data_IF_514876020515
#
_entry.id   IF_514876020515
#
_cell.length_a   1.000
_cell.length_b   1.000
_cell.length_c   1.000
_cell.angle_alpha   90.00
_cell.angle_beta   90.00
_cell.angle_gamma   90.00
#
_symmetry.space_group_name_H-M   'P 1'
#
loop_
_entity.id
_entity.type
_entity.pdbx_description
1 polymer ?
#
# COMPACT_ATOMS: atom_id res chain seq x y z
N UNK A 1 25.24 -30.14 40.31
CA UNK A 1 23.40 -29.33 40.28
C UNK A 1 23.57 -28.41 39.62
N UNK A 2 23.32 -27.66 38.23
CA UNK A 2 23.05 -26.83 37.62
C UNK A 2 22.60 -26.15 37.59
N UNK A 3 22.63 -25.08 38.07
CA UNK A 3 21.31 -24.16 38.22
C UNK A 3 21.18 -22.87 36.84
N UNK A 4 21.06 -23.52 36.06
CA UNK A 4 20.18 -22.88 34.79
C UNK A 4 19.51 -21.85 34.49
N UNK A 5 19.78 -20.83 34.90
CA UNK A 5 18.75 -19.76 34.96
C UNK A 5 17.92 -19.77 33.52
N UNK A 6 16.32 -19.66 33.75
CA UNK A 6 16.10 -19.72 32.69
C UNK A 6 16.17 -18.32 31.49
N UNK A 7 16.75 -18.62 30.56
CA UNK A 7 16.52 -17.46 29.61
C UNK A 7 15.16 -17.46 29.19
N UNK A 8 14.50 -15.71 29.63
CA UNK A 8 13.26 -14.92 29.78
C UNK A 8 13.29 -15.02 28.27
N UNK A 9 12.61 -15.62 27.32
CA UNK A 9 12.20 -15.56 26.20
C UNK A 9 10.97 -14.41 26.38
N UNK A 10 10.69 -13.37 25.51
CA UNK A 10 9.63 -12.43 25.09
C UNK A 10 9.07 -12.90 23.90
N UNK A 11 7.71 -12.97 23.89
CA UNK A 11 7.17 -13.16 22.38
C UNK A 11 5.72 -12.15 22.65
N UNK A 12 6.05 -10.79 22.10
CA UNK A 12 5.07 -9.40 22.39
C UNK A 12 5.45 -9.01 23.80
N UNK A 13 4.00 -8.81 24.42
CA UNK A 13 3.83 -8.52 25.87
C UNK A 13 4.19 -9.83 26.58
N UNK A 14 3.95 -11.12 26.03
CA UNK A 14 4.36 -12.32 26.76
C UNK A 14 5.67 -13.00 27.24
N UNK A 15 5.82 -13.23 28.58
CA UNK A 15 7.04 -13.94 28.72
C UNK A 15 6.68 -15.40 28.86
N UNK A 16 7.99 -16.03 28.34
CA UNK A 16 7.43 -17.85 27.62
C UNK A 16 8.15 -18.52 28.74
N UNK A 17 7.31 -19.06 29.34
CA UNK A 17 8.01 -19.80 30.69
C UNK A 17 8.65 -21.34 29.82
N UNK A 18 10.22 -21.39 30.29
CA UNK A 18 10.92 -22.80 29.81
C UNK A 18 10.78 -23.19 31.21
N UNK A 19 10.51 -24.88 31.36
CA UNK A 19 11.15 -25.59 32.24
C UNK A 19 12.99 -26.38 32.09
N UNK A 20 12.66 -27.38 33.11
CA UNK A 20 14.15 -27.41 33.82
C UNK A 20 14.51 -28.53 32.35
N UNK A 21 14.14 -29.04 31.32
CA UNK A 21 14.03 -29.82 30.17
C UNK A 21 14.09 -28.32 29.16
N UNK A 22 14.30 -27.61 28.66
CA UNK A 22 14.52 -26.34 27.73
C UNK A 22 13.43 -26.44 27.31
N UNK A 23 12.09 -27.07 27.37
CA UNK A 23 10.97 -27.20 26.78
C UNK A 23 10.41 -25.99 27.20
N UNK A 24 8.80 -25.11 25.64
CA UNK A 24 8.51 -24.05 26.77
C UNK A 24 6.95 -23.93 26.63
N UNK A 25 6.58 -23.26 27.31
CA UNK A 25 5.14 -23.54 27.97
C UNK A 25 4.33 -23.00 26.44
N UNK A 26 3.81 -23.70 25.75
CA UNK A 26 2.39 -23.70 24.94
C UNK A 26 1.15 -22.98 25.62
N UNK A 27 1.00 -22.52 26.12
CA UNK A 27 0.15 -21.69 27.22
C UNK A 27 0.59 -20.17 27.31
N UNK A 28 1.48 -20.27 27.26
CA UNK A 28 1.97 -18.25 27.19
C UNK A 28 1.90 -18.43 25.83
N UNK A 29 2.80 -19.16 25.06
CA UNK A 29 2.29 -18.98 23.53
C UNK A 29 0.75 -18.65 22.76
N UNK A 30 0.13 -19.48 23.50
CA UNK A 30 -0.98 -19.25 23.20
C UNK A 30 -1.67 -17.89 23.73
N UNK A 31 -1.44 -17.65 25.01
CA UNK A 31 -1.70 -15.76 25.58
C UNK A 31 -1.23 -15.29 24.36
N UNK A 32 0.51 -15.47 23.84
CA UNK A 32 0.87 -14.26 23.47
C UNK A 32 0.20 -14.32 21.95
N UNK A 33 -0.22 -14.82 21.29
CA UNK A 33 -1.26 -15.32 20.10
C UNK A 33 -2.91 -14.93 20.46
N UNK A 34 -2.94 -14.33 21.34
CA UNK A 34 -4.44 -13.62 21.89
C UNK A 34 -5.41 -14.61 22.43
N UNK A 35 -4.97 -15.47 22.60
CA UNK A 35 -6.19 -16.76 23.53
C UNK A 35 -7.24 -17.29 22.71
N UNK A 36 -7.53 -17.26 21.43
CA UNK A 36 -8.52 -17.60 20.50
C UNK A 36 -8.85 -18.85 21.00
N UNK A 37 -10.19 -19.53 21.21
CA UNK A 37 -10.41 -21.00 22.07
C UNK A 37 -9.77 -21.92 20.85
N UNK A 38 -10.62 -21.70 19.52
CA UNK A 38 -9.93 -22.75 18.52
C UNK A 38 -8.54 -23.20 18.29
N UNK A 39 -7.61 -22.19 18.71
CA UNK A 39 -6.14 -22.47 19.00
C UNK A 39 -5.67 -23.01 20.03
N UNK A 40 -6.69 -23.44 20.84
CA UNK A 40 -5.99 -24.21 22.36
C UNK A 40 -4.77 -25.02 22.09
N UNK A 41 -3.89 -25.04 22.86
CA UNK A 41 -3.12 -26.24 22.91
C UNK A 41 -3.85 -27.85 23.59
N UNK A 42 -4.59 -28.08 23.43
CA UNK A 42 -5.00 -29.45 23.58
C UNK A 42 -5.62 -29.43 22.51
N UNK A 43 -6.43 -28.47 21.76
CA UNK A 43 -6.75 -29.30 20.10
C UNK A 43 -5.57 -28.96 18.90
N UNK A 44 -4.25 -28.63 19.02
CA UNK A 44 -3.38 -28.42 18.46
C UNK A 44 -2.57 -30.00 18.40
N UNK A 45 -2.25 -30.52 19.77
CA UNK A 45 -1.97 -31.83 19.99
C UNK A 45 -2.45 -32.87 19.55
N UNK A 46 -4.01 -32.49 19.29
CA UNK A 46 -5.00 -33.32 18.86
C UNK A 46 -4.77 -33.47 17.16
N UNK A 47 -4.01 -32.89 16.65
CA UNK A 47 -3.90 -32.97 14.93
C UNK A 47 -3.10 -33.74 14.82
N UNK A 48 -3.44 -34.67 13.78
CA UNK A 48 -2.87 -35.73 13.09
C UNK A 48 -1.23 -35.45 12.31
N UNK A 49 -1.24 -34.04 12.37
CA UNK A 49 0.30 -33.67 11.53
C UNK A 49 1.11 -33.57 12.71
N UNK A 50 0.13 -33.12 13.70
CA UNK A 50 1.15 -32.46 15.04
C UNK A 50 1.42 -33.97 15.72
N UNK A 51 1.10 -34.96 15.87
CA UNK A 51 0.85 -35.76 16.63
C UNK A 51 2.33 -37.18 15.74
N UNK A 52 2.24 -36.96 14.29
CA UNK A 52 3.13 -37.57 13.37
C UNK A 52 4.40 -37.13 13.49
N UNK A 53 4.40 -35.40 13.33
CA UNK A 53 6.08 -34.97 13.99
C UNK A 53 6.54 -35.42 15.40
N UNK A 54 5.74 -35.08 16.34
CA UNK A 54 6.06 -35.83 17.63
C UNK A 54 6.45 -37.05 17.40
N UNK A 55 5.82 -38.01 17.05
CA UNK A 55 6.62 -39.22 16.75
C UNK A 55 8.05 -39.37 15.76
N UNK A 56 7.91 -38.46 15.02
CA UNK A 56 9.87 -38.27 14.07
C UNK A 56 10.69 -37.57 15.13
N UNK A 57 10.27 -36.49 16.09
CA UNK A 57 10.75 -35.96 16.98
C UNK A 57 11.12 -37.05 17.94
N UNK A 58 10.01 -37.92 18.50
CA UNK A 58 11.22 -39.30 19.66
C UNK A 58 12.28 -40.24 18.88
N UNK A 59 11.92 -40.71 17.49
CA UNK A 59 13.04 -41.56 16.69
C UNK A 59 14.25 -41.25 16.47
N UNK A 60 14.28 -39.83 16.79
CA UNK A 60 15.40 -39.21 16.55
C UNK A 60 16.55 -39.22 17.66
N UNK A 61 15.77 -39.09 18.47
CA UNK A 61 16.94 -39.34 19.90
C UNK A 61 15.59 -39.83 21.34
N UNK A 62 15.56 -41.49 21.40
CA UNK A 62 15.28 -41.92 22.77
C UNK A 62 14.98 -40.74 24.27
N UNK A 63 16.05 -39.96 23.85
CA UNK A 63 15.74 -38.90 25.01
C UNK A 63 15.43 -37.31 25.00
N UNK A 64 14.45 -37.72 24.03
CA UNK A 64 14.24 -36.37 23.61
C UNK A 64 12.49 -36.53 24.20
N UNK A 65 12.05 -35.99 24.85
CA UNK A 65 10.94 -35.60 25.41
C UNK A 65 10.14 -34.57 24.76
N UNK A 66 9.23 -34.44 23.65
CA UNK A 66 9.09 -33.34 22.53
C UNK A 66 8.05 -32.82 23.63
N UNK A 67 7.13 -33.24 23.71
CA UNK A 67 5.61 -32.69 24.35
C UNK A 67 5.58 -33.45 26.33
N UNK A 68 5.59 -32.22 27.08
CA UNK A 68 4.77 -32.66 28.10
C UNK A 68 3.65 -31.84 28.88
N UNK A 69 3.02 -32.65 29.66
CA UNK A 69 1.71 -32.25 29.86
C UNK A 69 1.45 -32.32 31.60
N UNK A 70 1.73 -30.84 31.77
CA UNK A 70 2.16 -30.84 33.79
C UNK A 70 0.58 -31.02 33.65
N UNK A 71 -0.24 -31.77 35.17
CA UNK A 71 -1.65 -31.68 35.11
C UNK A 71 -1.45 -30.85 36.86
N UNK A 72 -2.59 -30.00 36.94
CA UNK A 72 -2.80 -29.18 38.21
C UNK A 72 -2.60 -27.70 38.40
N UNK A 73 -2.79 -26.96 39.31
CA UNK A 73 -3.32 -25.62 39.33
C UNK A 73 -2.30 -24.74 38.87
N UNK A 74 -1.08 -25.37 38.06
CA UNK A 74 -0.01 -24.26 37.65
C UNK A 74 0.86 -25.27 36.63
N UNK A 75 -0.18 -25.95 36.16
CA UNK A 75 -0.44 -26.92 35.45
C UNK A 75 0.20 -26.62 33.64
N UNK A 76 0.84 -27.08 32.61
CA UNK A 76 0.59 -26.50 31.13
C UNK A 76 1.41 -27.43 30.42
N UNK A 77 0.95 -27.08 28.99
CA UNK A 77 1.51 -28.30 28.09
C UNK A 77 2.81 -27.05 27.67
N UNK A 78 4.04 -28.14 28.07
CA UNK A 78 5.57 -27.64 27.26
C UNK A 78 6.10 -28.87 25.99
N UNK A 79 6.24 -27.52 25.18
CA UNK A 79 6.86 -28.50 23.91
C UNK A 79 8.57 -27.87 23.21
N UNK A 80 9.09 -28.54 22.87
CA UNK A 80 10.00 -28.64 22.19
C UNK A 80 10.17 -27.68 21.15
N UNK A 81 11.17 -26.42 20.88
CA UNK A 81 11.46 -25.73 19.84
C UNK A 81 10.67 -25.83 18.80
N UNK A 82 10.97 -26.82 17.96
CA UNK A 82 10.42 -27.64 16.41
C UNK A 82 8.79 -27.43 16.63
N UNK A 83 8.16 -28.05 17.90
CA UNK A 83 6.66 -27.87 18.05
C UNK A 83 6.29 -26.34 18.14
N UNK A 84 7.22 -25.16 19.09
CA UNK A 84 7.09 -24.11 19.07
C UNK A 84 6.30 -23.31 17.46
N UNK A 85 7.43 -23.72 16.55
CA UNK A 85 7.11 -23.26 15.05
C UNK A 85 5.82 -23.60 14.63
N UNK A 86 5.46 -25.07 14.78
CA UNK A 86 4.67 -25.72 14.04
C UNK A 86 3.11 -25.00 14.39
N UNK A 87 3.22 -25.40 15.98
CA UNK A 87 2.01 -24.22 16.79
C UNK A 87 1.64 -22.93 16.02
N UNK A 88 2.47 -22.02 16.32
CA UNK A 88 2.91 -20.74 15.55
C UNK A 88 2.18 -20.66 13.88
N UNK A 89 2.92 -21.64 12.93
CA UNK A 89 2.29 -21.97 11.75
C UNK A 89 0.74 -22.25 11.34
N UNK A 90 0.30 -23.08 12.69
CA UNK A 90 -1.24 -23.53 13.02
C UNK A 90 -1.89 -22.34 13.19
N UNK A 91 -1.43 -21.51 13.95
CA UNK A 91 -2.02 -20.03 14.92
C UNK A 91 -2.07 -18.99 13.75
N UNK A 92 -1.28 -18.67 12.84
CA UNK A 92 -1.30 -17.39 11.87
C UNK A 92 -0.18 -17.08 11.46
N UNK A 93 0.04 -16.53 10.15
CA UNK A 93 1.37 -16.00 9.18
C UNK A 93 1.71 -15.20 10.20
N UNK A 94 1.14 -13.72 10.44
CA UNK A 94 1.69 -13.05 11.12
C UNK A 94 2.50 -13.22 12.68
N UNK A 95 1.92 -14.43 13.36
CA UNK A 95 2.43 -14.80 14.80
C UNK A 95 3.71 -15.46 14.58
N UNK A 96 3.51 -16.34 13.56
CA UNK A 96 4.72 -17.33 13.14
C UNK A 96 5.82 -16.24 12.63
N UNK A 97 5.54 -15.27 12.16
CA UNK A 97 6.91 -14.55 11.71
C UNK A 97 7.55 -14.16 12.94
N UNK A 98 6.64 -13.29 14.13
CA UNK A 98 6.96 -12.78 15.36
C UNK A 98 7.93 -13.92 15.96
N UNK A 99 7.15 -15.29 16.24
CA UNK A 99 7.60 -16.28 16.96
C UNK A 99 9.10 -16.81 16.21
N UNK A 100 9.15 -16.67 15.41
CA UNK A 100 10.94 -16.87 13.98
C UNK A 100 11.73 -15.49 14.32
N UNK A 101 11.32 -14.76 14.48
CA UNK A 101 12.11 -13.37 14.93
C UNK A 101 12.62 -13.40 16.32
N UNK A 102 12.06 -14.02 17.34
CA UNK A 102 12.18 -14.03 18.77
C UNK A 102 13.50 -15.25 18.72
N UNK A 103 13.04 -16.03 18.47
CA UNK A 103 13.91 -16.98 18.66
C UNK A 103 15.39 -17.35 17.64
N UNK A 104 15.44 -16.86 16.83
CA UNK A 104 16.30 -16.17 16.03
C UNK A 104 17.49 -15.41 16.81
N UNK A 105 16.48 -14.32 16.75
CA UNK A 105 17.32 -13.02 17.94
C UNK A 105 17.98 -13.91 19.61
N UNK A 106 17.16 -14.91 20.39
CA UNK A 106 17.91 -16.19 20.66
C UNK A 106 19.19 -16.63 20.41
N UNK A 107 18.76 -16.87 19.36
CA UNK A 107 20.46 -18.35 18.71
C UNK A 107 21.08 -17.44 18.00
N UNK A 108 20.75 -16.25 17.97
CA UNK A 108 22.14 -15.07 17.18
C UNK A 108 23.01 -14.49 18.41
N UNK A 109 22.24 -14.31 19.29
CA UNK A 109 22.53 -13.90 20.80
C UNK A 109 22.31 -12.50 20.55
N UNK A 110 21.52 -12.46 19.72
CA UNK A 110 20.71 -10.96 19.17
C UNK A 110 19.47 -10.95 20.20
N UNK A 111 19.43 -11.08 21.68
CA UNK A 111 18.02 -10.79 22.35
C UNK A 111 18.00 -9.43 22.59
N UNK A 112 16.87 -8.71 21.85
CA UNK A 112 16.32 -7.29 22.30
C UNK A 112 16.00 -7.59 23.64
N UNK A 113 17.10 -6.85 24.27
CA UNK A 113 18.07 -6.51 25.64
C UNK A 113 17.28 -4.90 25.44
N UNK A 114 16.34 -4.37 26.17
CA UNK A 114 16.29 -2.92 26.10
C UNK A 114 17.65 -2.27 26.42
N UNK A 115 18.60 -1.85 25.15
CA UNK A 115 19.79 -1.48 25.75
C UNK A 115 20.21 -0.59 27.07
N UNK A 116 20.45 -1.06 27.97
CA UNK A 116 21.58 -1.16 28.89
C UNK A 116 22.88 -1.21 28.08
N UNK A 117 23.94 -0.29 27.70
CA UNK A 117 24.87 0.16 27.33
C UNK A 117 25.67 -0.91 28.39
N UNK A 118 26.61 -1.85 28.37
CA UNK A 118 27.34 -2.41 29.10
C UNK A 118 28.48 -1.09 28.89
N UNK A 119 29.15 -0.64 30.05
CA UNK A 119 29.90 0.39 30.00
C UNK A 119 31.44 -0.24 29.71
N UNK A 120 32.39 -0.15 28.68
CA UNK A 120 33.59 -0.77 28.05
C UNK A 120 34.93 -0.07 29.27
N UNK A 121 35.38 -0.93 29.57
CA UNK A 121 36.85 -0.89 30.50
C UNK A 121 37.52 0.44 30.39
N UNK A 122 36.96 1.67 29.67
CA UNK A 122 38.09 2.69 29.59
C UNK A 122 36.72 3.80 28.98
N UNK A 123 36.42 4.70 30.55
CA UNK A 123 35.33 5.22 30.40
C UNK A 123 35.66 6.77 29.24
N UNK A 124 37.11 6.87 28.90
CA UNK A 124 37.06 8.16 28.08
C UNK A 124 36.69 7.93 26.18
N UNK A 125 37.29 6.30 26.41
CA UNK A 125 36.65 6.05 25.25
C UNK A 125 34.84 5.91 24.55
N UNK A 126 34.70 5.30 25.46
CA UNK A 126 32.70 5.38 25.58
C UNK A 126 32.73 6.92 25.82
N UNK A 127 33.14 7.69 26.19
CA UNK A 127 32.10 9.00 25.86
C UNK A 127 33.08 9.71 24.47
N UNK A 128 33.69 9.60 24.12
CA UNK A 128 34.42 9.65 22.71
C UNK A 128 33.56 9.04 21.38
N UNK A 129 32.94 7.95 21.89
CA UNK A 129 32.44 6.91 20.83
C UNK A 129 31.12 7.61 21.17
N UNK A 130 30.32 7.96 22.36
CA UNK A 130 29.15 8.32 22.47
C UNK A 130 28.72 10.36 21.77
N UNK A 131 29.49 10.99 21.95
CA UNK A 131 30.00 12.09 21.16
C UNK A 131 30.35 11.88 19.69
N UNK A 132 30.73 10.91 19.24
CA UNK A 132 30.47 10.77 17.25
C UNK A 132 29.78 10.02 17.09
N UNK A 133 28.79 9.46 17.74
CA UNK A 133 27.30 8.86 17.23
C UNK A 133 26.32 9.90 17.65
N UNK A 134 26.07 10.61 18.55
CA UNK A 134 25.31 11.96 18.59
C UNK A 134 25.37 12.70 17.19
N UNK A 135 26.66 13.18 17.11
CA UNK A 135 27.29 13.90 15.88
C UNK A 135 26.75 13.48 14.56
N UNK A 136 27.10 12.29 14.64
CA UNK A 136 26.56 11.13 13.29
C UNK A 136 24.80 11.52 13.19
N UNK A 137 24.03 11.29 14.16
CA UNK A 137 22.85 11.23 14.78
C UNK A 137 22.51 12.03 14.01
N UNK A 138 22.87 13.71 14.29
CA UNK A 138 22.87 14.89 14.51
C UNK A 138 22.70 15.33 12.78
N UNK A 139 23.73 14.38 12.36
CA UNK A 139 24.47 14.96 10.84
C UNK A 139 23.29 14.25 9.86
N UNK A 140 22.97 13.02 10.30
CA UNK A 140 21.71 12.24 9.44
C UNK A 140 20.48 13.03 9.54
N UNK A 141 19.87 13.46 10.94
CA UNK A 141 18.88 13.91 11.38
C UNK A 141 18.81 15.59 10.29
N UNK A 142 19.96 16.39 9.84
CA UNK A 142 20.15 17.27 9.13
C UNK A 142 20.12 16.83 7.77
N UNK A 143 20.73 16.01 7.03
CA UNK A 143 20.55 15.70 6.01
C UNK A 143 18.94 14.39 5.48
N UNK A 144 18.39 13.93 6.25
CA UNK A 144 17.24 13.89 6.35
C UNK A 144 15.94 14.99 6.42
N UNK A 145 16.12 15.76 7.11
CA UNK A 145 14.92 17.57 6.83
C UNK A 145 15.75 17.96 5.41
N UNK A 146 17.43 18.12 5.19
CA UNK A 146 17.42 18.30 3.77
C UNK A 146 16.61 17.74 2.53
N UNK A 147 16.90 16.20 2.58
CA UNK A 147 15.92 15.60 1.93
C UNK A 147 14.72 15.77 1.75
N UNK A 148 13.70 15.84 3.06
CA UNK A 148 12.61 15.79 3.25
C UNK A 148 11.97 17.79 2.68
N UNK A 149 13.18 18.33 2.82
CA UNK A 149 12.93 19.81 2.21
C UNK A 149 12.90 19.98 0.73
N UNK A 150 13.74 19.20 0.29
CA UNK A 150 13.78 18.71 -1.87
C UNK A 150 12.31 18.56 -2.45
N UNK A 151 12.40 17.23 -1.41
CA UNK A 151 11.00 16.71 -1.38
C UNK A 151 9.66 17.35 -1.87
N UNK A 152 9.79 18.42 -0.66
CA UNK A 152 8.45 18.94 -0.24
C UNK A 152 8.76 20.14 -1.49
N UNK A 153 9.71 20.57 -1.75
CA UNK A 153 9.88 21.87 -3.04
C UNK A 153 9.36 20.87 -4.20
N UNK A 154 9.79 20.23 -4.32
CA UNK A 154 9.07 18.74 -5.49
C UNK A 154 7.99 18.64 -5.21
N UNK A 155 6.96 18.94 -4.38
CA UNK A 155 5.78 18.36 -4.11
C UNK A 155 5.07 18.92 -5.28
N UNK A 156 4.64 20.62 -5.36
CA UNK A 156 4.00 20.81 -6.07
C UNK A 156 4.10 20.17 -7.80
N UNK A 157 5.19 19.54 -8.34
CA UNK A 157 5.34 19.09 -9.37
C UNK A 157 4.70 17.99 -9.59
N UNK A 158 5.16 17.04 -8.34
CA UNK A 158 4.63 15.84 -7.99
C UNK A 158 2.94 15.54 -7.78
N UNK A 159 2.22 16.89 -7.14
CA UNK A 159 1.04 16.74 -7.50
C UNK A 159 0.57 17.62 -8.63
N UNK A 160 0.60 18.30 -8.98
CA UNK A 160 0.84 18.59 -10.60
C UNK A 160 0.52 17.17 -11.88
N UNK A 161 2.05 16.21 -11.17
CA UNK A 161 1.38 15.10 -12.06
C UNK A 161 0.62 14.33 -11.49
N UNK A 162 -0.25 14.41 -10.29
CA UNK A 162 -1.23 13.25 -9.29
C UNK A 162 -2.74 13.96 -10.02
N UNK A 163 -2.30 15.10 -10.40
CA UNK A 163 -3.82 15.97 -11.27
C UNK A 163 -3.88 15.65 -12.43
N UNK A 164 -2.73 15.42 -12.89
CA UNK A 164 -2.83 14.53 -14.60
C UNK A 164 -3.25 13.52 -14.59
N UNK A 165 -3.13 12.72 -13.81
CA UNK A 165 -3.07 11.05 -13.28
C UNK A 165 -5.23 11.07 -12.75
N UNK A 166 -6.08 11.92 -12.09
CA UNK A 166 -6.84 12.15 -12.09
C UNK A 166 -8.06 12.66 -12.54
N UNK A 167 -8.34 10.87 -13.53
CA UNK A 167 -9.55 11.13 -14.89
C UNK A 167 -10.28 11.40 -14.12
N UNK A 168 -11.32 11.85 -13.29
CA UNK A 168 -12.46 12.34 -13.05
C UNK A 168 -12.94 13.79 -13.35
N UNK A 169 -11.39 14.86 -13.97
CA UNK A 169 -12.04 16.31 -14.27
C UNK A 169 -11.50 16.31 -15.47
N UNK A 170 -11.40 15.25 -16.45
CA UNK A 170 -10.96 15.52 -18.11
C UNK A 170 -12.07 15.48 -18.69
N UNK A 171 -12.06 16.65 -19.69
CA UNK A 171 -13.32 17.35 -20.75
C UNK A 171 -12.70 16.27 -22.14
N UNK A 172 -14.05 15.89 -22.45
CA UNK A 172 -13.86 15.60 -23.94
C UNK A 172 -13.81 17.11 -24.98
N UNK A 173 -13.47 17.33 -26.28
CA UNK A 173 -13.05 18.31 -26.60
C UNK A 173 -14.74 19.00 -27.07
N UNK A 174 -15.63 18.47 -27.56
CA UNK A 174 -16.97 18.82 -28.07
C UNK A 174 -17.64 19.44 -26.51
N UNK A 175 -17.35 18.37 -25.22
CA UNK A 175 -18.00 19.00 -23.93
C UNK A 175 -17.12 20.31 -23.46
N UNK A 176 -16.21 21.00 -23.86
CA UNK A 176 -14.42 21.62 -23.58
C UNK A 176 -15.69 22.50 -24.61
N UNK A 177 -16.16 22.86 -26.20
CA UNK A 177 -16.66 23.32 -26.82
C UNK A 177 -18.06 24.33 -26.01
N UNK A 178 -18.73 23.23 -25.54
CA UNK A 178 -19.90 23.92 -24.66
C UNK A 178 -20.19 24.91 -24.01
N UNK A 179 -18.81 24.21 -22.68
CA UNK A 179 -18.89 24.98 -21.61
C UNK A 179 -18.05 26.43 -22.05
N UNK A 180 -17.11 26.54 -22.86
CA UNK A 180 -16.60 27.49 -23.45
C UNK A 180 -17.49 29.00 -24.26
N UNK A 181 -18.79 28.18 -24.60
CA UNK A 181 -19.65 28.71 -25.65
C UNK A 181 -19.65 29.11 -27.31
N UNK A 182 -18.38 28.16 -27.69
CA UNK A 182 -17.74 28.29 -28.89
C UNK A 182 -18.90 27.06 -29.81
N UNK A 183 -19.10 27.97 -30.73
CA UNK A 183 -19.92 26.57 -31.61
C UNK A 183 -19.15 25.55 -32.04
N UNK A 184 -19.58 24.31 -31.59
CA UNK A 184 -18.70 23.00 -32.18
C UNK A 184 -17.66 23.15 -33.52
N UNK A 185 -18.41 23.51 -34.57
CA UNK A 185 -18.14 23.73 -36.01
C UNK A 185 -16.77 24.67 -36.00
N UNK A 186 -16.68 25.72 -35.38
CA UNK A 186 -16.15 26.70 -35.49
C UNK A 186 -14.67 26.92 -34.45
N UNK A 187 -14.81 26.14 -33.44
CA UNK A 187 -14.28 25.55 -32.54
C UNK A 187 -13.34 24.02 -33.14
N UNK A 188 -13.89 23.38 -33.72
CA UNK A 188 -12.81 22.38 -34.50
C UNK A 188 -12.09 22.57 -35.62
N UNK A 189 -12.56 24.10 -36.17
CA UNK A 189 -11.78 24.54 -37.38
C UNK A 189 -10.62 25.20 -36.54
N UNK A 190 -11.04 26.17 -35.86
CA UNK A 190 -9.66 26.94 -35.57
C UNK A 190 -8.98 26.10 -35.10
N UNK A 191 -9.48 25.10 -34.11
CA UNK A 191 -8.32 23.91 -33.29
C UNK A 191 -6.88 23.18 -34.67
N UNK A 192 -8.25 23.01 -36.06
CA UNK A 192 -7.51 22.65 -36.82
C UNK A 192 -6.29 23.29 -37.71
N UNK A 193 -6.64 24.92 -37.65
CA UNK A 193 -5.65 25.89 -38.61
C UNK A 193 -4.70 26.60 -37.70
N UNK A 194 -4.71 26.34 -36.23
CA UNK A 194 -3.90 26.38 -35.42
C UNK A 194 -2.85 25.30 -34.80
N UNK A 195 -3.23 24.26 -35.89
CA UNK A 195 -2.44 22.96 -35.61
C UNK A 195 -2.35 22.62 -34.49
N UNK A 196 -3.39 22.56 -33.37
CA UNK A 196 -3.32 22.07 -32.11
C UNK A 196 -3.64 20.48 -32.37
N UNK A 197 -4.24 20.20 -33.10
CA UNK A 197 -5.38 19.10 -33.63
C UNK A 197 -4.57 18.35 -34.89
N UNK A 198 -4.34 17.01 -35.04
CA UNK A 198 -4.69 16.33 -36.64
C UNK A 198 -4.96 15.46 -36.31
N UNK A 199 -5.57 14.65 -37.40
CA UNK A 199 -5.72 13.54 -38.27
C UNK A 199 -4.60 12.26 -38.76
N UNK A 200 -4.54 11.24 -38.45
CA UNK A 200 -3.61 10.13 -38.87
C UNK A 200 -4.40 9.66 -40.39
N UNK A 201 -5.50 9.49 -40.34
CA UNK A 201 -6.31 9.34 -41.46
C UNK A 201 -7.49 10.24 -41.76
N UNK A 202 -8.22 10.48 -42.79
CA UNK A 202 -9.25 11.23 -43.14
C UNK A 202 -10.50 10.19 -42.40
N UNK A 203 -11.27 10.50 -41.51
CA UNK A 203 -12.29 10.21 -40.39
C UNK A 203 -11.74 9.55 -39.16
N UNK A 204 -10.36 9.44 -39.29
CA UNK A 204 -9.59 9.02 -38.30
C UNK A 204 -10.06 9.90 -36.50
N UNK A 205 -9.61 9.41 -35.52
CA UNK A 205 -9.81 10.36 -34.25
C UNK A 205 -8.73 11.42 -33.82
N UNK A 206 -9.32 12.82 -33.70
CA UNK A 206 -8.59 13.61 -33.68
C UNK A 206 -7.40 13.54 -32.41
N UNK A 207 -5.97 13.47 -32.88
CA UNK A 207 -5.48 13.40 -32.32
C UNK A 207 -4.48 14.72 -31.93
N UNK A 208 -4.15 15.57 -30.58
CA UNK A 208 -3.12 16.66 -30.27
C UNK A 208 -1.80 16.42 -30.82
N UNK A 209 -0.86 17.54 -31.04
CA UNK A 209 0.13 17.59 -31.32
C UNK A 209 0.82 17.33 -30.22
N UNK A 210 2.14 16.66 -30.57
CA UNK A 210 3.73 16.64 -29.73
C UNK A 210 3.72 17.97 -28.67
N UNK A 211 3.81 19.09 -28.88
CA UNK A 211 3.68 20.59 -28.38
C UNK A 211 2.86 20.44 -27.13
N UNK A 212 1.87 20.63 -27.77
CA UNK A 212 0.32 20.47 -26.51
C UNK A 212 0.19 18.65 -25.65
N UNK A 213 0.36 18.30 -25.70
CA UNK A 213 0.93 17.04 -24.59
C UNK A 213 2.67 17.29 -24.19
N UNK A 214 3.58 17.70 -24.57
CA UNK A 214 4.56 18.16 -23.73
C UNK A 214 3.93 19.15 -22.88
N UNK A 215 3.44 20.21 -23.03
CA UNK A 215 2.70 21.29 -22.36
C UNK A 215 1.81 20.78 -21.34
N UNK A 216 1.71 19.79 -21.36
CA UNK A 216 -0.24 18.95 -20.79
C UNK A 216 -1.08 19.68 -21.02
N UNK A 217 -1.74 20.22 -22.29
CA UNK A 217 -2.76 20.84 -22.90
C UNK A 217 -3.85 19.61 -22.66
N UNK A 218 -3.26 18.68 -23.28
CA UNK A 218 -3.99 17.92 -23.73
C UNK A 218 -3.41 16.31 -23.82
N UNK A 219 -4.31 15.26 -23.70
CA UNK A 219 -3.85 13.98 -23.18
C UNK A 219 -4.78 13.11 -24.45
N UNK A 220 -4.48 12.15 -25.10
CA UNK A 220 -4.85 10.83 -26.19
C UNK A 220 -4.86 10.06 -24.88
N UNK A 221 -6.52 9.31 -24.93
CA UNK A 221 -6.70 8.32 -24.33
C UNK A 221 -7.17 7.37 -25.15
N UNK A 222 -7.27 5.94 -24.98
CA UNK A 222 -8.43 4.91 -25.77
C UNK A 222 -9.30 4.69 -24.63
N UNK A 223 -10.62 4.71 -25.28
CA UNK A 223 -12.08 4.89 -24.82
C UNK A 223 -12.75 3.42 -25.22
N UNK A 224 -13.49 2.57 -24.18
CA UNK A 224 -14.56 1.53 -25.07
C UNK A 224 -15.64 2.09 -24.59
N UNK A 225 -16.61 2.07 -26.11
CA UNK A 225 -18.00 2.53 -26.60
C UNK A 225 -18.90 2.12 -25.41
N UNK A 226 -19.64 2.27 -24.30
CA UNK A 226 -20.57 2.53 -23.17
C UNK A 226 -21.35 1.38 -23.53
N UNK A 227 -21.81 1.08 -25.23
CA UNK A 227 -22.76 -0.11 -25.82
C UNK A 227 -22.06 -0.71 -26.33
N UNK A 228 -21.55 -2.29 -25.98
CA UNK A 228 -21.22 -3.00 -26.52
C UNK A 228 -22.42 -4.31 -27.13
N UNK A 229 -21.75 -4.83 -28.09
CA UNK A 229 -22.99 -6.14 -28.34
C UNK A 229 -22.54 -7.11 -27.83
N UNK A 230 -23.56 -8.17 -27.04
CA UNK A 230 -23.04 -9.29 -26.32
C UNK A 230 -22.10 -10.11 -27.24
N UNK A 231 -21.12 -10.79 -26.69
CA UNK A 231 -20.48 -11.44 -27.94
C UNK A 231 -19.43 -10.88 -29.11
N UNK A 232 -19.51 -9.71 -29.01
CA UNK A 232 -18.23 -9.06 -29.70
C UNK A 232 -17.11 -8.87 -28.74
N UNK A 233 -15.43 -8.53 -29.05
CA UNK A 233 -14.48 -8.09 -28.72
C UNK A 233 -14.63 -6.66 -28.47
N UNK A 234 -14.55 -6.08 -27.46
CA UNK A 234 -14.79 -4.59 -26.85
C UNK A 234 -13.66 -3.48 -27.95
N UNK A 235 -14.54 -3.06 -29.17
CA UNK A 235 -13.99 -2.36 -29.57
C UNK A 235 -13.22 -0.97 -28.88
N UNK A 236 -12.02 -0.69 -29.12
CA UNK A 236 -11.46 0.61 -28.20
C UNK A 236 -11.06 1.47 -29.48
N UNK A 237 -11.54 2.96 -28.97
CA UNK A 237 -11.12 4.13 -30.31
C UNK A 237 -10.28 4.91 -28.71
N UNK A 238 -9.62 5.69 -29.75
CA UNK A 238 -8.76 6.91 -29.16
C UNK A 238 -9.56 8.00 -29.34
N UNK A 239 -9.33 8.80 -28.06
CA UNK A 239 -9.84 10.14 -27.75
C UNK A 239 -9.14 11.18 -27.33
N UNK A 240 -9.16 12.53 -28.03
CA UNK A 240 -8.31 13.52 -27.01
C UNK A 240 -9.15 13.65 -25.96
N UNK A 241 -8.43 14.21 -24.72
CA UNK A 241 -9.20 14.27 -23.46
C UNK A 241 -8.07 16.16 -23.25
N UNK A 242 -8.96 16.78 -22.69
CA UNK A 242 -8.19 18.25 -22.30
C UNK A 242 -8.17 18.07 -20.58
N UNK A 243 -7.28 19.12 -20.26
CA UNK A 243 -7.09 18.94 -19.20
C UNK A 243 -7.24 20.79 -18.40
N UNK A 244 -7.12 20.44 -16.99
CA UNK A 244 -7.77 21.80 -16.34
C UNK A 244 -6.77 23.08 -16.79
N UNK A 245 -5.42 23.15 -17.17
CA UNK A 245 -4.55 23.74 -17.76
C UNK A 245 -5.09 23.89 -19.31
N UNK A 246 -5.31 22.90 -20.61
CA UNK A 246 -6.28 22.94 -21.10
C UNK A 246 -7.17 23.62 -21.62
N UNK A 247 -8.38 23.99 -20.70
CA UNK A 247 -9.28 24.53 -20.61
C UNK A 247 -9.12 25.52 -20.21
N UNK A 248 -8.22 26.33 -19.59
CA UNK A 248 -7.73 27.57 -19.21
C UNK A 248 -7.25 28.44 -20.48
N UNK A 249 -6.67 27.54 -21.04
CA UNK A 249 -5.49 28.51 -22.28
C UNK A 249 -6.45 28.45 -23.80
N UNK A 250 -7.22 27.48 -24.18
CA UNK A 250 -8.92 27.46 -24.55
C UNK A 250 -9.81 28.38 -24.13
N UNK A 251 -10.02 28.79 -22.97
CA UNK A 251 -10.54 30.04 -22.94
C UNK A 251 -9.73 31.48 -23.00
N UNK A 252 -8.95 31.39 -23.19
CA UNK A 252 -7.99 32.68 -23.20
C UNK A 252 -7.84 32.32 -24.73
N UNK A 253 -7.42 31.74 -25.56
CA UNK A 253 -7.36 31.74 -26.78
C UNK A 253 -8.37 31.99 -27.76
N UNK A 254 -9.73 31.19 -26.84
CA UNK A 254 -10.83 31.40 -28.24
C UNK A 254 -12.17 31.87 -27.62
N UNK A 255 -11.85 32.45 -26.42
CA UNK A 255 -12.60 33.03 -26.03
C UNK A 255 -13.45 34.32 -26.86
N UNK A 256 -12.56 34.98 -27.29
CA UNK A 256 -13.55 35.58 -28.46
C UNK A 256 -14.44 35.16 -29.35
N UNK A 257 -14.25 33.77 -29.39
CA UNK A 257 -15.17 33.15 -30.65
C UNK A 257 -16.08 32.68 -30.23
N UNK A 258 -16.84 32.76 -28.57
CA UNK A 258 -17.73 32.84 -27.70
C UNK A 258 -18.88 33.61 -28.62
N UNK A 259 -20.23 32.77 -28.96
CA UNK A 259 -21.24 33.09 -29.12
C UNK A 259 -21.91 34.01 -27.51
N UNK A 260 -22.56 35.04 -27.93
CA UNK A 260 -23.47 35.54 -26.91
C UNK A 260 -25.14 34.27 -26.55
N UNK A 261 -25.60 34.14 -25.51
CA UNK A 261 -26.66 33.29 -25.17
C UNK A 261 -27.82 33.96 -25.61
N UNK A 262 -28.23 33.11 -26.91
CA UNK A 262 -29.43 33.64 -27.30
C UNK A 262 -30.65 33.69 -26.15
N UNK A 263 -31.42 34.81 -26.49
CA UNK A 263 -32.26 35.37 -25.40
C UNK A 263 -33.23 34.09 -25.39
N UNK A 264 -33.88 33.89 -24.08
CA UNK A 264 -35.00 32.58 -23.70
C UNK A 264 -35.94 33.08 -25.13
N UNK A 265 -35.66 32.02 -25.87
CA UNK A 265 -37.27 31.33 -26.90
C UNK A 265 -38.31 31.71 -26.25
N UNK A 266 -38.80 33.13 -26.36
CA UNK A 266 -40.33 33.83 -26.25
C UNK A 266 -41.18 32.65 -27.14
N UNK A 267 -42.30 31.70 -26.13
CA UNK A 267 -42.35 30.87 -26.25
C UNK A 267 -43.85 31.46 -27.69
N UNK A 268 -43.32 31.09 -28.50
CA UNK A 268 -44.30 31.11 -29.66
C UNK A 268 -45.69 30.16 -29.86
N UNK A 269 -46.50 30.53 -29.08
CA UNK A 269 -47.80 30.02 -28.91
C UNK A 269 -48.37 29.87 -30.32
N UNK A 270 -47.64 29.21 -31.65
CA UNK A 270 -49.04 29.01 -32.87
C UNK A 270 -49.37 27.75 -32.76
N UNK A 271 -50.78 27.48 -31.69
CA UNK A 271 -51.59 26.48 -31.69
C UNK A 271 -52.92 27.42 -30.81
N UNK A 272 -53.19 27.97 -31.67
CA UNK A 272 -54.83 28.58 -31.62
C UNK A 272 -55.80 29.10 -32.80
N UNK A 273 -55.80 28.34 -33.32
CA UNK A 273 -57.49 28.47 -34.43
C UNK A 273 -57.61 27.21 -35.23
N UNK A 274 -58.44 26.20 -34.44
CA UNK A 274 -59.37 25.77 -34.74
C UNK A 274 -60.39 25.66 -33.62
N UNK A 275 -61.50 25.36 -34.18
CA UNK A 275 -63.09 25.39 -33.56
C UNK A 275 -63.46 26.69 -32.41
N UNK A 276 -63.45 27.42 -32.98
CA UNK A 276 -65.39 27.75 -32.66
C UNK A 276 -66.00 28.83 -33.83
#
# INVERSE_FOLDING_TARGET
>A
MSSCKPSSIQVGDVVITQDAHGRYSLNDLHRAAGGEKRHQPSDFLRLASTQEMVRELNSGDPRSLPVEVVAGRNGGTYVCRDLVYDYAMWVSAEFRVKVIRVFDAVATGHVPQPAIPALPGDYLEALEALVVAEREKKRLAAENEAQQAQLAEQQPLYELGRDFLDTKDLWGLKKTARHLRVPQQTFFNALKQDKVLFREFEGGPWVPRALFREKGLLVFQARVPRRQQPGEQPKSYGQTMVTAAGVEWFSKKYGHLATPIPPPRANCWRWLRADE
#
